data_IF_002814777776
#
_entry.id   IF_002814777776
#
_cell.length_a   1.000
_cell.length_b   1.000
_cell.length_c   1.000
_cell.angle_alpha   90.00
_cell.angle_beta   90.00
_cell.angle_gamma   90.00
#
_symmetry.space_group_name_H-M   'P 1'
#
loop_
_entity.id
_entity.type
_entity.pdbx_description
1 polymer ?
#
# COMPACT_ATOMS: atom_id res chain seq x y z
N UNK A 1 -27.98 -9.75 -2.68
CA UNK A 1 -29.20 -9.77 -1.48
C UNK A 1 -29.61 -8.68 -0.47
N UNK A 2 -30.85 -9.03 -0.20
CA UNK A 2 -31.63 -7.42 0.99
C UNK A 2 -31.20 -7.99 2.16
N UNK A 3 -30.75 -7.11 3.16
CA UNK A 3 -30.57 -7.60 4.81
C UNK A 3 -31.33 -6.01 4.92
N UNK A 4 -31.56 -5.78 5.94
CA UNK A 4 -32.17 -4.96 6.67
C UNK A 4 -32.47 -3.73 5.78
N UNK A 5 -32.73 -2.71 6.81
CA UNK A 5 -33.16 -1.30 6.04
C UNK A 5 -31.94 -0.21 6.01
N UNK A 6 -32.29 0.32 5.07
CA UNK A 6 -31.42 1.39 4.72
C UNK A 6 -32.34 2.94 4.59
N UNK A 7 -31.65 4.06 4.71
CA UNK A 7 -31.63 5.63 4.57
C UNK A 7 -30.97 5.79 3.23
N UNK A 8 -30.86 5.36 2.32
CA UNK A 8 -30.47 5.69 1.33
C UNK A 8 -31.37 6.43 0.06
N UNK A 9 -31.64 7.45 0.12
CA UNK A 9 -32.65 7.81 -0.78
C UNK A 9 -32.41 7.47 -2.59
N UNK A 10 -33.27 6.46 -3.00
CA UNK A 10 -33.44 5.76 -4.32
C UNK A 10 -32.50 4.75 -4.26
N UNK A 11 -32.49 4.42 -3.17
CA UNK A 11 -31.49 3.38 -3.02
C UNK A 11 -32.35 1.81 -3.73
N UNK A 12 -31.62 1.27 -4.36
CA UNK A 12 -31.56 -0.42 -4.91
C UNK A 12 -31.95 -1.40 -4.16
N UNK A 13 -32.02 -1.35 -3.02
CA UNK A 13 -32.83 -2.10 -1.63
C UNK A 13 -32.18 -3.64 -1.92
N UNK A 14 -30.66 -3.22 -1.97
CA UNK A 14 -29.89 -4.69 -1.60
C UNK A 14 -28.60 -4.15 -0.60
N UNK A 15 -28.26 -4.89 -0.34
CA UNK A 15 -27.16 -4.96 0.89
C UNK A 15 -26.00 -3.67 0.31
N UNK A 16 -25.85 -3.85 -0.88
CA UNK A 16 -25.19 -2.19 -1.72
C UNK A 16 -25.34 -1.21 -1.38
N UNK A 17 -26.90 -0.72 -0.17
CA UNK A 17 -27.18 0.78 0.46
C UNK A 17 -26.27 0.60 1.73
N UNK A 18 -26.12 -0.35 1.74
CA UNK A 18 -25.43 0.31 3.18
C UNK A 18 -23.90 0.24 3.28
N UNK A 19 -23.69 1.61 4.05
CA UNK A 19 -22.46 2.25 4.22
C UNK A 19 -21.36 1.35 4.25
N UNK A 20 -21.84 0.86 5.13
CA UNK A 20 -19.96 -0.42 5.64
C UNK A 20 -19.94 -1.31 4.30
N UNK A 21 -21.04 -2.11 3.66
CA UNK A 21 -20.51 -2.82 2.63
C UNK A 21 -19.95 -1.76 1.35
N UNK A 22 -20.58 -0.65 0.96
CA UNK A 22 -19.81 0.15 0.43
C UNK A 22 -18.40 0.27 0.56
N UNK A 23 -18.19 0.71 1.72
CA UNK A 23 -17.17 0.77 2.38
C UNK A 23 -15.74 -0.38 1.75
N UNK A 24 -15.93 -1.56 2.24
CA UNK A 24 -15.53 -2.65 1.53
C UNK A 24 -15.29 -2.91 0.21
N UNK A 25 -16.49 -2.44 -0.88
CA UNK A 25 -16.38 -2.55 -1.72
C UNK A 25 -15.13 -2.13 -2.85
N UNK A 26 -15.47 -0.53 -1.89
CA UNK A 26 -14.73 0.87 -2.43
C UNK A 26 -13.41 0.54 -2.00
N UNK A 27 -12.92 -0.30 -1.08
CA UNK A 27 -11.61 -0.37 -0.16
C UNK A 27 -11.00 -1.85 -1.23
N UNK A 28 -11.77 -2.50 -1.57
CA UNK A 28 -11.22 -3.95 -2.48
C UNK A 28 -10.86 -3.05 -3.89
N UNK A 29 -11.83 -2.47 -4.41
CA UNK A 29 -11.90 -1.70 -5.98
C UNK A 29 -10.27 -0.59 -5.78
N UNK A 30 -10.52 0.14 -4.22
CA UNK A 30 -8.73 1.37 -4.73
C UNK A 30 -8.04 0.58 -4.32
N UNK A 31 -7.71 -0.87 -3.40
CA UNK A 31 -6.53 -1.22 -2.88
C UNK A 31 -5.82 -2.08 -4.17
N UNK A 32 -7.05 -2.76 -5.14
CA UNK A 32 -6.67 -3.23 -6.09
C UNK A 32 -5.87 -2.77 -7.31
N UNK A 33 -6.90 -1.33 -7.42
CA UNK A 33 -5.87 -0.43 -8.73
C UNK A 33 -4.67 -0.17 -7.56
N UNK A 34 -4.81 0.30 -6.94
CA UNK A 34 -2.85 0.65 -6.66
C UNK A 34 -2.33 -0.60 -6.22
N UNK A 35 -2.08 -1.73 -5.31
CA UNK A 35 -1.28 -2.84 -6.09
C UNK A 35 -1.07 -2.65 -7.21
N UNK A 36 -1.92 -3.29 -8.74
CA UNK A 36 -1.66 -3.13 -9.90
C UNK A 36 -0.46 -2.11 -10.66
N UNK A 37 -0.99 -0.87 -10.24
CA UNK A 37 -0.43 0.15 -10.48
C UNK A 37 1.32 0.27 -10.28
N UNK A 38 1.47 -0.20 -8.73
CA UNK A 38 2.50 -0.62 -8.22
C UNK A 38 3.35 -1.50 -9.23
N UNK A 39 3.01 -2.64 -9.49
CA UNK A 39 3.41 -3.68 -10.36
C UNK A 39 3.17 -3.36 -11.51
N UNK A 40 2.18 -2.73 -12.71
CA UNK A 40 2.75 -2.61 -13.58
C UNK A 40 4.23 -1.13 -13.60
N UNK A 41 4.36 -0.20 -12.79
CA UNK A 41 5.24 0.86 -12.68
C UNK A 41 6.33 0.01 -12.57
N UNK A 42 6.60 -1.18 -11.61
CA UNK A 42 7.97 -1.96 -11.65
C UNK A 42 8.49 -3.01 -12.94
N UNK A 43 7.31 -2.96 -13.39
CA UNK A 43 7.66 -4.04 -14.91
C UNK A 43 7.94 -2.86 -15.45
N UNK A 44 7.45 -1.92 -15.61
CA UNK A 44 7.83 -0.88 -16.76
C UNK A 44 9.34 -0.49 -16.35
N UNK A 45 10.03 -0.43 -15.18
CA UNK A 45 11.16 0.11 -14.83
C UNK A 45 12.26 -0.85 -15.00
N UNK A 46 11.89 -2.35 -14.91
CA UNK A 46 12.21 -3.88 -15.28
C UNK A 46 12.63 -3.34 -16.94
N UNK A 47 11.89 -2.62 -17.22
CA UNK A 47 12.11 -2.82 -19.19
C UNK A 47 12.43 -1.87 -19.57
N UNK A 48 12.73 -0.96 -18.79
CA UNK A 48 13.12 0.55 -18.71
C UNK A 48 14.66 0.34 -18.56
N UNK A 49 15.34 -0.79 -17.30
CA UNK A 49 16.51 -1.14 -16.90
C UNK A 49 17.41 -1.90 -17.82
N UNK A 50 16.64 -2.79 -18.75
CA UNK A 50 17.30 -3.56 -19.82
C UNK A 50 17.34 -2.72 -21.23
N UNK A 51 16.55 -1.76 -21.31
CA UNK A 51 16.44 -1.38 -22.52
C UNK A 51 17.28 -0.06 -22.69
N UNK A 52 17.66 0.54 -21.40
CA UNK A 52 18.50 1.24 -21.29
C UNK A 52 19.85 1.30 -20.46
N UNK A 53 21.19 2.59 -20.78
CA UNK A 53 22.44 2.49 -20.01
C UNK A 53 21.83 2.89 -18.71
N UNK A 54 20.93 3.77 -18.55
CA UNK A 54 20.72 5.20 -17.70
C UNK A 54 20.20 3.99 -16.13
N UNK A 55 21.20 3.49 -15.46
CA UNK A 55 21.37 3.11 -14.03
C UNK A 55 20.55 3.18 -13.16
N UNK A 56 19.90 4.70 -13.18
CA UNK A 56 18.30 4.83 -12.69
C UNK A 56 17.09 3.73 -12.21
N UNK A 57 17.29 3.45 -13.83
CA UNK A 57 15.88 2.21 -14.11
C UNK A 57 16.42 1.14 -13.07
N UNK A 58 17.44 0.96 -13.35
CA UNK A 58 17.73 -0.59 -12.53
C UNK A 58 17.50 -0.38 -11.13
N UNK A 59 18.25 0.64 -10.31
CA UNK A 59 17.73 0.94 -8.77
C UNK A 59 16.75 0.86 -8.30
N UNK A 60 15.72 1.65 -9.83
CA UNK A 60 13.95 1.56 -9.30
C UNK A 60 13.58 0.32 -8.88
N UNK A 61 13.95 -0.51 -10.23
CA UNK A 61 12.95 -1.34 -10.28
C UNK A 61 13.41 -2.82 -8.72
N UNK A 62 14.97 -2.65 -8.66
CA UNK A 62 15.23 -3.21 -7.48
C UNK A 62 14.81 -2.35 -6.37
N UNK A 63 14.45 -1.61 -5.85
CA UNK A 63 13.60 -1.20 -5.09
C UNK A 63 12.44 -0.90 -4.73
N UNK A 64 11.61 -0.95 -5.72
CA UNK A 64 10.03 -1.51 -5.97
C UNK A 64 9.76 -3.12 -5.63
N UNK A 65 10.93 -3.89 -6.72
CA UNK A 65 10.62 -5.34 -6.61
C UNK A 65 10.09 -5.54 -5.27
N UNK A 66 10.39 -5.52 -4.21
CA UNK A 66 10.02 -5.73 -2.71
C UNK A 66 8.50 -5.18 -1.84
N UNK A 67 8.23 -4.03 -2.62
CA UNK A 67 7.34 -3.37 -2.36
C UNK A 67 6.12 -4.05 -2.78
N UNK A 68 6.33 -4.14 -4.02
CA UNK A 68 5.50 -4.80 -5.29
C UNK A 68 5.03 -6.17 -4.62
N UNK A 69 5.83 -7.05 -4.75
CA UNK A 69 5.40 -8.22 -4.04
C UNK A 69 4.79 -8.31 -2.36
N UNK A 70 5.29 -7.26 -1.52
CA UNK A 70 4.84 -7.84 0.04
C UNK A 70 3.56 -6.61 -0.40
N UNK A 71 3.01 -5.78 -0.64
CA UNK A 71 2.11 -5.05 -0.94
C UNK A 71 0.91 -5.70 -1.73
N UNK A 72 1.78 -6.29 -2.46
CA UNK A 72 0.74 -7.13 -3.69
C UNK A 72 -0.44 -7.97 -3.43
N UNK A 73 0.67 -8.61 -2.65
CA UNK A 73 0.54 -9.97 -1.77
C UNK A 73 -0.83 -10.03 -0.50
N UNK A 74 -0.66 -9.09 -0.10
CA UNK A 74 -1.20 -8.48 1.25
C UNK A 74 -2.05 -8.14 0.95
N UNK A 75 -2.26 -6.96 0.05
CA UNK A 75 -3.71 -6.33 -0.63
C UNK A 75 -3.98 -7.84 -1.11
N UNK A 76 -3.98 -8.92 -1.81
CA UNK A 76 -4.74 -9.84 -2.26
C UNK A 76 -5.61 -10.80 -0.82
N UNK A 77 -5.02 -10.68 0.03
CA UNK A 77 -5.15 -11.73 1.14
C UNK A 77 -6.48 -10.73 1.80
N UNK A 78 -6.11 -9.22 2.13
CA UNK A 78 -7.54 -8.33 2.35
C UNK A 78 -8.68 -8.37 1.47
N UNK A 79 -8.09 -8.27 0.47
CA UNK A 79 -9.59 -8.33 -0.67
C UNK A 79 -10.23 -9.77 -0.43
N UNK A 80 -9.84 -10.97 -0.58
CA UNK A 80 -10.20 -12.16 -0.79
C UNK A 80 -11.07 -12.16 0.67
N UNK A 81 -10.49 -11.48 2.07
CA UNK A 81 -11.00 -11.48 3.46
C UNK A 81 -12.25 -10.45 3.58
N UNK A 82 -12.49 -8.91 2.71
CA UNK A 82 -13.67 -8.62 2.54
C UNK A 82 -14.67 -8.76 1.32
N UNK A 83 -13.98 -9.86 0.85
CA UNK A 83 -15.03 -10.39 -0.32
C UNK A 83 -15.92 -11.26 0.30
N UNK A 84 -14.99 -12.36 1.37
CA UNK A 84 -15.95 -13.39 2.35
C UNK A 84 -16.78 -12.74 3.42
N UNK A 85 -16.48 -11.47 3.71
CA UNK A 85 -17.46 -10.69 4.76
C UNK A 85 -18.55 -10.45 3.72
N UNK A 86 -18.29 -9.60 2.98
CA UNK A 86 -19.68 -8.79 2.10
C UNK A 86 -20.64 -10.52 1.81
N UNK A 87 -19.96 -11.82 1.51
CA UNK A 87 -21.01 -12.82 1.02
C UNK A 87 -21.47 -13.28 2.59
N UNK A 88 -21.19 -12.64 3.90
CA UNK A 88 -21.89 -13.06 5.25
C UNK A 88 -21.80 -14.34 5.76
N UNK A 89 -22.70 -14.95 5.86
CA UNK A 89 -22.12 -16.28 5.96
C UNK A 89 -22.22 -17.21 4.71
N UNK A 90 -22.81 -17.14 3.66
CA UNK A 90 -22.05 -17.74 2.87
C UNK A 90 -20.68 -17.80 1.80
N UNK A 91 -20.03 -16.85 2.67
CA UNK A 91 -18.83 -16.50 2.37
C UNK A 91 -17.50 -17.22 3.18
N UNK A 92 -18.18 -17.84 4.17
CA UNK A 92 -17.72 -19.13 4.92
C UNK A 92 -18.03 -20.57 4.44
N UNK A 93 -18.65 -21.14 4.26
CA UNK A 93 -18.72 -22.00 3.53
C UNK A 93 -18.48 -22.44 2.26
N UNK A 94 -18.26 -24.07 1.92
CA UNK A 94 -17.16 -24.03 0.71
C UNK A 94 -17.99 -24.28 -0.74
N UNK A 95 -19.40 -24.12 -0.49
CA UNK A 95 -20.20 -24.33 -1.73
C UNK A 95 -19.99 -22.89 -2.59
N UNK A 96 -19.53 -22.05 -2.05
CA UNK A 96 -19.69 -20.67 -2.73
C UNK A 96 -18.40 -20.38 -3.12
N UNK A 97 -17.42 -20.66 -3.07
CA UNK A 97 -15.42 -20.22 -3.44
C UNK A 97 -15.34 -19.49 -2.76
N UNK A 98 -15.81 -18.71 -2.11
CA UNK A 98 -15.50 -17.23 -1.79
C UNK A 98 -13.98 -17.26 -0.61
N UNK A 99 -14.66 -18.54 0.36
CA UNK A 99 -13.74 -19.24 1.23
C UNK A 99 -12.09 -19.47 0.22
N UNK A 100 -12.34 -20.41 -0.69
CA UNK A 100 -11.13 -20.87 -1.02
C UNK A 100 -10.16 -19.68 -2.37
N UNK A 101 -10.42 -18.44 -2.05
CA UNK A 101 -9.88 -17.33 -2.42
C UNK A 101 -8.97 -16.68 -1.27
N UNK A 102 -9.52 -16.92 -0.10
CA UNK A 102 -8.58 -16.46 0.87
C UNK A 102 -7.29 -17.62 1.14
N UNK A 103 -8.37 -18.86 1.29
CA UNK A 103 -7.27 -19.93 0.97
C UNK A 103 -5.85 -19.81 0.65
N UNK A 104 -6.06 -20.17 -1.02
CA UNK A 104 -5.48 -19.83 -2.01
C UNK A 104 -4.07 -18.83 -1.78
N UNK A 105 -4.79 -17.37 -1.69
CA UNK A 105 -3.66 -16.46 -1.68
C UNK A 105 -2.93 -16.24 -0.73
N UNK A 106 -3.23 -16.87 0.46
CA UNK A 106 -2.34 -16.97 1.54
C UNK A 106 -0.96 -16.79 1.70
N UNK A 107 -0.87 -18.15 0.94
CA UNK A 107 0.44 -18.82 0.82
C UNK A 107 1.52 -17.71 -0.10
N UNK A 108 0.63 -16.61 -1.17
CA UNK A 108 1.66 -15.80 -2.01
C UNK A 108 2.57 -14.81 -0.62
N UNK A 109 2.27 -14.33 0.34
CA UNK A 109 3.04 -13.46 1.37
C UNK A 109 3.83 -14.78 2.40
N UNK A 110 4.19 -15.79 1.78
CA UNK A 110 4.89 -16.33 2.65
C UNK A 110 6.26 -17.45 1.66
N UNK A 111 5.77 -17.87 0.45
CA UNK A 111 6.48 -18.13 -0.93
C UNK A 111 7.78 -17.04 -1.30
N UNK A 112 8.65 -17.71 -2.03
CA UNK A 112 9.44 -16.66 -2.40
C UNK A 112 10.18 -15.43 -1.70
N UNK A 113 10.39 -15.63 -0.51
CA UNK A 113 10.57 -14.79 0.63
C UNK A 113 9.65 -14.01 1.46
N UNK A 114 9.16 -14.43 2.37
CA UNK A 114 8.01 -13.86 3.38
C UNK A 114 7.92 -12.36 2.87
N UNK A 115 7.11 -12.20 3.62
CA UNK A 115 6.47 -10.33 3.16
C UNK A 115 7.78 -9.67 4.10
N UNK A 116 7.87 -9.87 5.57
CA UNK A 116 9.11 -9.68 6.21
C UNK A 116 10.37 -9.72 5.57
N UNK A 117 10.99 -11.01 5.05
CA UNK A 117 12.16 -10.83 4.58
C UNK A 117 12.42 -10.20 3.12
N UNK A 118 11.42 -9.63 2.30
CA UNK A 118 10.79 -8.44 1.61
C UNK A 118 10.85 -6.91 1.75
N UNK A 119 10.33 -6.58 3.49
CA UNK A 119 11.05 -5.52 4.03
C UNK A 119 12.39 -5.71 4.45
N UNK A 120 12.87 -6.48 4.91
CA UNK A 120 14.25 -6.42 5.87
C UNK A 120 14.93 -6.33 4.20
N UNK A 121 14.41 -6.87 3.36
CA UNK A 121 15.69 -6.51 1.88
C UNK A 121 15.76 -4.95 1.46
N UNK A 122 14.02 -4.50 1.84
CA UNK A 122 14.38 -2.82 1.59
C UNK A 122 15.08 -2.04 2.40
N UNK A 123 15.08 -2.28 3.45
CA UNK A 123 16.17 -1.20 4.09
C UNK A 123 17.39 -1.61 4.74
N UNK A 124 17.22 -2.82 4.47
CA UNK A 124 19.05 -3.66 4.93
C UNK A 124 19.69 -3.22 3.61
N UNK A 125 19.90 -3.26 2.63
CA UNK A 125 20.17 -3.73 0.92
C UNK A 125 19.58 -2.54 0.19
N UNK A 126 18.54 -2.15 -0.07
CA UNK A 126 17.94 -1.17 -1.22
C UNK A 126 17.77 0.11 -1.10
N UNK A 127 18.26 0.86 0.22
CA UNK A 127 18.50 1.61 0.79
C UNK A 127 19.95 2.10 1.22
N UNK A 128 20.89 1.52 0.86
CA UNK A 128 22.19 1.27 1.34
C UNK A 128 23.18 1.92 0.44
N UNK A 129 22.25 2.77 -0.76
CA UNK A 129 22.70 3.56 -1.45
C UNK A 129 22.15 4.97 -0.89
N UNK A 130 22.04 5.43 0.05
CA UNK A 130 21.65 6.42 0.86
C UNK A 130 20.55 6.96 0.87
N UNK A 131 19.25 5.88 0.01
CA UNK A 131 18.09 6.08 -0.72
C UNK A 131 17.96 6.99 -1.42
N UNK A 132 18.95 6.83 -2.50
CA UNK A 132 18.61 7.49 -3.94
C UNK A 132 17.79 7.36 -4.16
N UNK A 133 16.97 5.89 -4.37
CA UNK A 133 16.10 5.18 -5.54
C UNK A 133 15.15 6.00 -4.44
N UNK A 134 14.68 5.49 -3.50
CA UNK A 134 13.39 5.96 -2.40
C UNK A 134 13.42 7.65 -2.35
N UNK A 135 14.21 9.04 -2.87
CA UNK A 135 14.04 10.04 -3.00
C UNK A 135 13.59 10.27 -4.38
N UNK A 136 14.47 9.62 -5.22
CA UNK A 136 13.99 9.91 -6.74
C UNK A 136 12.48 9.68 -6.69
N UNK A 137 11.85 8.59 -6.20
CA UNK A 137 10.42 8.19 -5.85
C UNK A 137 9.34 9.77 -5.42
N UNK A 138 10.29 9.82 -4.49
CA UNK A 138 9.61 11.01 -3.38
C UNK A 138 9.46 12.37 -4.65
N UNK A 139 10.73 12.44 -5.31
CA UNK A 139 10.85 13.94 -6.58
C UNK A 139 9.65 13.92 -7.30
N UNK A 140 9.39 12.26 -7.83
CA UNK A 140 8.01 12.12 -8.81
C UNK A 140 6.74 12.48 -7.82
N UNK A 141 6.63 12.21 -6.92
CA UNK A 141 5.10 12.10 -6.35
C UNK A 141 5.51 13.46 -6.24
N UNK A 142 6.38 14.83 -5.97
CA UNK A 142 6.35 16.17 -5.32
C UNK A 142 6.69 16.62 -7.10
N UNK A 143 6.98 16.46 -7.65
CA UNK A 143 7.05 17.01 -9.11
C UNK A 143 5.48 17.05 -9.88
N UNK A 144 4.61 15.52 -9.93
CA UNK A 144 3.52 15.74 -10.22
C UNK A 144 2.18 16.50 -9.47
N UNK A 145 2.57 16.73 -8.22
CA UNK A 145 1.78 17.61 -7.39
C UNK A 145 1.34 18.51 -7.48
N UNK A 146 2.88 19.02 -8.02
CA UNK A 146 3.69 20.86 -8.29
C UNK A 146 2.85 21.22 -9.52
N UNK A 147 3.09 20.17 -10.51
CA UNK A 147 2.08 20.31 -11.53
C UNK A 147 0.66 20.12 -11.62
N UNK A 148 -0.15 19.73 -10.84
CA UNK A 148 -1.21 19.03 -10.50
C UNK A 148 -2.28 20.30 -11.20
N UNK A 149 -2.95 19.96 -11.63
CA UNK A 149 -4.25 21.23 -11.71
C UNK A 149 -5.37 21.46 -10.80
N UNK A 150 -5.87 22.60 -10.83
CA UNK A 150 -6.13 23.45 -9.75
C UNK A 150 -7.41 22.59 -9.12
N UNK A 151 -8.48 21.71 -10.09
CA UNK A 151 -9.44 20.81 -9.77
C UNK A 151 -8.94 20.05 -8.85
N UNK A 152 -7.75 19.55 -8.63
CA UNK A 152 -7.09 18.40 -7.76
C UNK A 152 -6.73 18.95 -6.88
N UNK A 153 -6.73 19.91 -6.22
CA UNK A 153 -5.46 20.81 -5.27
C UNK A 153 -6.13 20.05 -3.83
N UNK A 154 -7.05 19.74 -3.22
CA UNK A 154 -7.50 18.87 -2.25
C UNK A 154 -7.28 17.65 -2.04
N UNK A 155 -7.10 16.70 -3.28
CA UNK A 155 -6.40 15.42 -2.55
C UNK A 155 -4.79 15.64 -3.03
N UNK A 156 -4.23 16.43 -3.64
CA UNK A 156 -2.86 16.41 -4.40
C UNK A 156 -2.59 17.31 -3.02
N UNK A 157 -2.66 18.02 -2.19
CA UNK A 157 -2.24 18.96 -0.89
C UNK A 157 -1.88 17.25 0.07
N UNK A 158 -3.11 16.19 0.01
CA UNK A 158 -2.32 15.46 0.73
C UNK A 158 -1.54 14.16 0.36
N UNK A 159 -1.46 14.13 -0.83
CA UNK A 159 -0.48 13.54 -1.55
C UNK A 159 1.26 13.94 -0.98
N UNK A 160 0.85 15.37 -1.02
CA UNK A 160 2.60 16.32 -0.96
C UNK A 160 2.88 16.58 0.66
N UNK A 161 1.97 16.79 1.47
CA UNK A 161 1.86 16.15 2.73
C UNK A 161 2.24 14.42 3.23
N UNK A 162 1.56 13.47 2.49
CA UNK A 162 2.43 12.23 2.85
C UNK A 162 3.79 11.97 2.03
N UNK A 163 3.84 12.87 0.59
CA UNK A 163 5.38 12.16 0.31
C UNK A 163 6.42 13.08 1.58
N UNK A 164 6.09 14.39 1.88
CA UNK A 164 6.98 14.81 3.02
C UNK A 164 7.48 14.22 4.22
N UNK A 165 6.32 13.45 5.05
CA UNK A 165 5.98 12.69 5.89
C UNK A 165 7.30 11.45 5.45
N UNK A 166 7.06 10.51 4.15
CA UNK A 166 7.77 9.88 4.14
C UNK A 166 9.32 10.55 3.69
N UNK A 167 9.49 11.14 3.12
CA UNK A 167 11.00 11.98 2.87
C UNK A 167 11.77 11.91 4.02
N UNK A 168 11.03 12.12 5.36
CA UNK A 168 11.49 12.38 6.60
C UNK A 168 12.28 10.68 7.02
N UNK A 169 11.02 10.11 6.70
CA UNK A 169 11.08 8.79 7.25
C UNK A 169 12.05 7.92 6.51
N UNK A 170 12.43 8.07 5.06
CA UNK A 170 13.66 7.77 4.47
C UNK A 170 15.04 8.00 5.35
N UNK A 171 14.77 10.03 5.79
CA UNK A 171 16.27 9.96 6.42
C UNK A 171 16.69 9.15 7.58
N UNK A 172 15.26 9.51 8.55
CA UNK A 172 15.69 8.34 9.44
C UNK A 172 16.16 6.59 9.06
N UNK A 173 15.40 5.73 8.58
CA UNK A 173 16.11 4.68 8.22
C UNK A 173 17.59 5.05 7.58
N UNK A 174 17.64 5.87 6.82
CA UNK A 174 18.94 6.19 6.27
C UNK A 174 20.05 6.42 7.59
N UNK A 175 19.60 7.08 8.72
CA UNK A 175 20.88 7.48 9.40
C UNK A 175 20.92 6.34 10.74
N UNK A 176 20.01 5.34 11.25
CA UNK A 176 20.54 4.45 11.84
C UNK A 176 21.58 3.43 11.91
N UNK A 177 22.49 3.69 12.54
CA UNK A 177 23.79 2.85 12.51
C UNK A 177 23.11 1.50 13.62
N UNK A 178 22.74 0.86 13.85
CA UNK A 178 22.17 -0.36 14.42
C UNK A 178 21.00 -0.69 13.48
N UNK A 179 21.65 -1.86 12.47
CA UNK A 179 20.62 -2.58 11.08
C UNK A 179 19.32 -3.36 12.04
N UNK A 180 19.22 -3.12 13.51
CA UNK A 180 18.26 -4.02 14.18
C UNK A 180 17.17 -2.70 14.36
N UNK A 181 17.64 -1.38 14.28
CA UNK A 181 16.37 -0.52 14.23
C UNK A 181 15.52 -0.30 13.16
N UNK A 182 16.26 -0.43 11.82
CA UNK A 182 15.73 -0.79 10.21
C UNK A 182 14.97 -1.94 10.50
N UNK A 183 15.16 -3.42 11.04
CA UNK A 183 14.67 -4.28 10.91
C UNK A 183 13.30 -4.11 11.62
N UNK A 184 13.42 -3.55 12.59
CA UNK A 184 12.81 -3.57 13.76
C UNK A 184 11.14 -2.76 12.87
N UNK A 185 11.46 -1.45 12.12
CA UNK A 185 10.71 -0.44 11.36
C UNK A 185 10.27 -0.99 9.89
N UNK A 186 10.87 -2.65 9.03
CA UNK A 186 11.30 -2.62 7.72
C UNK A 186 9.59 -2.76 7.56
N UNK A 187 8.46 -3.77 8.04
CA UNK A 187 7.38 -3.71 7.49
C UNK A 187 6.40 -2.46 7.55
N UNK A 188 6.54 -1.70 8.77
CA UNK A 188 5.38 -0.76 8.78
C UNK A 188 5.86 0.31 7.75
N UNK A 189 7.22 0.36 7.57
CA UNK A 189 7.91 1.42 6.65
C UNK A 189 8.02 0.64 4.87
N UNK A 190 7.85 -0.35 4.44
CA UNK A 190 7.45 -1.10 3.50
C UNK A 190 6.05 -0.41 3.10
N UNK A 191 5.22 -1.21 3.84
CA UNK A 191 3.67 -0.59 3.96
C UNK A 191 3.12 0.69 3.64
N UNK A 192 3.83 1.67 4.42
CA UNK A 192 3.22 3.02 4.34
C UNK A 192 3.94 3.72 2.67
N UNK A 193 5.31 2.93 2.50
CA UNK A 193 5.44 3.50 1.25
C UNK A 193 4.93 3.43 0.07
N UNK A 194 4.40 1.74 0.30
CA UNK A 194 3.38 1.07 -0.73
C UNK A 194 2.08 1.88 -0.64
N UNK A 195 1.59 2.77 0.64
CA UNK A 195 0.19 3.24 -0.02
C UNK A 195 0.51 4.97 -0.07
N UNK A 196 1.30 5.33 -0.01
CA UNK A 196 1.41 6.51 -0.74
C UNK A 196 2.03 6.78 -1.96
N UNK A 197 2.79 5.50 -2.59
CA UNK A 197 2.65 5.44 -3.69
C UNK A 197 1.20 4.62 -4.29
N UNK A 198 0.80 4.14 -3.76
CA UNK A 198 -1.17 4.05 -4.21
C UNK A 198 -1.63 5.22 -4.39
N UNK A 199 -1.31 6.05 -3.82
CA UNK A 199 -2.33 7.50 -3.83
C UNK A 199 -1.51 8.58 -4.34
N UNK A 200 -0.34 8.41 -4.79
CA UNK A 200 0.11 8.68 -6.35
C UNK A 200 -0.44 8.07 -7.51
N UNK A 201 -0.31 6.85 -7.39
CA UNK A 201 -1.21 6.20 -8.77
C UNK A 201 -2.75 6.81 -8.75
N UNK A 202 -2.93 6.76 -8.25
CA UNK A 202 -4.48 7.64 -8.02
C UNK A 202 -5.07 8.84 -8.34
N UNK A 203 -4.11 9.78 -7.63
CA UNK A 203 -3.65 10.85 -8.26
C UNK A 203 -3.31 11.38 -9.84
N UNK A 204 -2.21 10.45 -10.27
CA UNK A 204 -1.63 10.80 -11.20
C UNK A 204 -3.44 9.91 -12.26
N UNK A 205 -4.32 8.86 -11.99
CA UNK A 205 -5.33 8.74 -13.13
C UNK A 205 -5.99 9.45 -13.25
N UNK A 206 -6.30 9.92 -11.67
CA UNK A 206 -7.45 11.37 -11.31
C UNK A 206 -7.75 12.19 -12.99
N UNK A 207 -6.16 12.92 -12.84
CA UNK A 207 -5.09 14.06 -13.35
C UNK A 207 -6.08 13.42 -15.28
N UNK A 208 -5.62 12.05 -15.12
CA UNK A 208 -5.37 11.75 -16.73
C UNK A 208 -7.48 11.83 -17.53
N UNK A 209 -8.05 11.23 -16.27
CA UNK A 209 -9.27 11.09 -16.72
C UNK A 209 -10.20 12.30 -16.61
N UNK A 210 -9.97 13.38 -15.62
CA UNK A 210 -10.62 14.61 -15.89
C UNK A 210 -11.32 14.61 -14.12
N UNK A 211 -11.59 15.67 -13.57
CA UNK A 211 -11.84 15.79 -12.26
C UNK A 211 -13.70 15.22 -12.12
N UNK A 212 -14.17 14.82 -13.07
CA UNK A 212 -15.60 14.62 -12.76
C UNK A 212 -15.62 13.06 -12.95
N UNK A 213 -14.38 12.71 -13.51
CA UNK A 213 -14.41 11.26 -13.96
C UNK A 213 -14.39 9.94 -12.63
N UNK A 214 -14.88 8.74 -13.09
CA UNK A 214 -14.97 7.64 -12.07
C UNK A 214 -13.59 7.30 -11.43
N UNK A 215 -12.28 7.73 -11.84
CA UNK A 215 -11.15 7.33 -11.25
C UNK A 215 -10.74 8.42 -10.33
N UNK A 216 -11.68 9.57 -10.47
CA UNK A 216 -11.30 10.95 -9.67
C UNK A 216 -12.09 10.58 -8.32
N UNK A 217 -13.77 9.93 -8.63
CA UNK A 217 -13.85 9.46 -7.44
C UNK A 217 -13.66 8.40 -6.42
N UNK A 218 -12.80 7.38 -7.15
CA UNK A 218 -11.66 6.59 -6.26
C UNK A 218 -10.85 7.08 -5.60
N UNK A 219 -10.39 7.73 -6.69
CA UNK A 219 -8.47 8.40 -5.95
C UNK A 219 -9.16 9.26 -4.69
N UNK A 220 -10.50 9.71 -4.39
CA UNK A 220 -10.48 10.42 -3.36
C UNK A 220 -10.95 9.61 -2.63
N UNK A 221 -12.03 8.63 -2.70
CA UNK A 221 -11.78 7.57 -1.65
C UNK A 221 -10.37 6.88 -1.05
N UNK A 222 -9.59 6.87 -2.01
CA UNK A 222 -8.03 6.14 -1.14
C UNK A 222 -7.64 6.93 -0.27
N UNK A 223 -6.96 8.09 -0.89
CA UNK A 223 -6.46 9.32 -0.45
C UNK A 223 -7.21 9.70 0.77
N UNK A 224 -8.39 9.85 1.12
CA UNK A 224 -8.62 10.61 2.28
C UNK A 224 -9.03 9.32 3.36
N UNK A 225 -9.33 7.94 2.69
CA UNK A 225 -9.80 7.24 3.80
C UNK A 225 -8.43 5.90 3.74
N UNK A 226 -7.97 5.43 3.00
CA UNK A 226 -6.82 4.79 3.05
C UNK A 226 -5.29 4.76 3.38
N UNK A 227 -5.65 5.74 2.29
CA UNK A 227 -4.02 6.17 1.93
C UNK A 227 -3.80 6.77 3.85
N UNK A 228 -4.56 7.54 4.57
CA UNK A 228 -4.03 7.90 5.75
C UNK A 228 -3.30 7.12 6.65
N UNK A 229 -3.68 5.68 6.71
CA UNK A 229 -2.99 4.57 7.75
C UNK A 229 -1.23 5.09 7.59
N UNK A 230 -0.82 5.48 6.44
CA UNK A 230 1.14 5.59 6.66
C UNK A 230 1.34 6.37 7.35
N UNK A 231 0.57 7.15 8.11
CA UNK A 231 0.99 7.81 9.38
C UNK A 231 0.92 7.14 10.70
N UNK A 232 -0.10 6.17 11.07
CA UNK A 232 0.56 5.40 12.14
C UNK A 232 1.63 4.43 11.89
N UNK A 233 1.59 3.88 10.51
CA UNK A 233 2.83 3.09 9.96
C UNK A 233 4.14 3.81 9.92
N UNK A 234 4.17 4.71 9.87
CA UNK A 234 5.16 5.37 9.87
C UNK A 234 6.16 6.31 11.07
N UNK A 235 4.96 6.03 11.97
CA UNK A 235 5.33 6.37 14.03
C UNK A 235 5.51 5.10 14.10
N UNK A 236 5.25 3.74 13.73
CA UNK A 236 6.06 2.71 13.73
C UNK A 236 7.21 2.52 13.11
N UNK A 237 7.56 2.93 12.62
CA UNK A 237 8.61 2.23 11.71
C UNK A 237 9.67 2.91 12.41
N UNK A 238 9.65 4.30 13.13
CA UNK A 238 10.43 4.99 13.36
C UNK A 238 11.25 4.68 14.96
N UNK A 239 10.48 3.39 15.60
CA UNK A 239 10.27 3.29 17.42
C UNK A 239 11.81 2.54 17.63
N UNK A 240 12.25 1.83 16.73
CA UNK A 240 13.39 1.33 16.38
C UNK A 240 13.20 0.31 17.46
N UNK A 241 14.37 -0.91 17.87
CA UNK A 241 13.87 -2.20 18.41
C UNK A 241 14.28 -2.31 20.07
N UNK A 242 14.42 -1.39 20.74
CA UNK A 242 14.57 -1.29 21.85
C UNK A 242 13.77 -2.35 22.78
N UNK A 243 12.11 -2.05 22.57
CA UNK A 243 10.75 -2.49 22.92
C UNK A 243 10.92 -4.12 22.48
N UNK A 244 11.14 -3.97 21.02
CA UNK A 244 11.59 -5.69 20.55
C UNK A 244 12.40 -6.86 21.09
N UNK A 245 13.19 -6.37 21.53
CA UNK A 245 14.33 -7.00 22.48
C UNK A 245 14.31 -6.98 23.88
N UNK A 246 13.15 -6.43 24.93
CA UNK A 246 13.29 -6.39 26.05
C UNK A 246 13.14 -7.48 26.61
N UNK A 247 12.32 -8.60 25.82
CA UNK A 247 11.59 -9.77 26.00
C UNK A 247 12.94 -10.86 25.49
N UNK A 248 12.97 -11.64 26.55
CA UNK A 248 14.25 -12.44 26.20
C UNK A 248 13.40 -13.73 25.71
N UNK A 249 14.15 -14.62 25.16
CA UNK A 249 13.49 -16.08 24.43
C UNK A 249 12.08 -16.66 25.00
N UNK A 250 12.54 -16.53 26.44
CA UNK A 250 12.15 -18.08 27.28
C UNK A 250 10.68 -17.03 28.18
N UNK A 251 10.83 -15.57 28.69
CA UNK A 251 9.61 -15.06 28.33
C UNK A 251 8.65 -14.70 26.90
N UNK A 252 8.87 -15.03 25.59
CA UNK A 252 8.07 -14.76 24.93
C UNK A 252 7.32 -16.71 24.94
N UNK A 253 7.93 -17.20 25.03
CA UNK A 253 7.53 -19.02 25.28
C UNK A 253 6.76 -19.21 26.12
N UNK A 254 6.75 -18.22 27.31
CA UNK A 254 5.82 -18.45 28.58
C UNK A 254 4.38 -17.86 28.54
N UNK A 255 4.11 -17.10 27.35
CA UNK A 255 3.15 -16.13 27.05
C UNK A 255 1.64 -17.21 26.90
#
# INVERSE_FOLDING_TARGET
RKQGSTNVPKGIGTILDHADVRRMLLTMKADIFAARSLALETAVSIDLSNASSDGRWKSRAAFLTPIAKSFGTETGCRVAELGMQVHGGMGFIEESGAAQYYRDVRVTTIYEGTNGIQAMDLVGRKLMDGGEAAYSLVDDIQKTVKTCPEDFSSIANEVMLASETLREAIKWMCSQENINDRFAGAVPFLNAFARILGGYFHLKSAIQEGHLGQRTKLARFYIFNLMPEYMGLLQQAKQGCEDLYSFSANELLEA
#
